data_IF_614574465338
#
_entry.id   IF_614574465338
#
_cell.length_a   1.000
_cell.length_b   1.000
_cell.length_c   1.000
_cell.angle_alpha   90.00
_cell.angle_beta   90.00
_cell.angle_gamma   90.00
#
_symmetry.space_group_name_H-M   'P 1'
#
loop_
_entity.id
_entity.type
_entity.pdbx_description
1 polymer ?
#
# COMPACT_ATOMS: atom_id res chain seq x y z
N UNK A 1 17.77 -23.58 -47.73
CA UNK A 1 16.60 -24.21 -46.69
C UNK A 1 17.10 -24.55 -45.72
N UNK A 2 18.17 -25.04 -45.28
CA UNK A 2 18.76 -25.70 -44.11
C UNK A 2 18.36 -24.36 -42.61
N UNK A 3 19.02 -23.21 -43.46
CA UNK A 3 19.16 -21.65 -42.52
C UNK A 3 17.51 -21.59 -41.94
N UNK A 4 16.56 -21.21 -43.54
CA UNK A 4 14.98 -21.08 -43.03
C UNK A 4 14.40 -21.90 -41.46
N UNK A 5 15.12 -23.22 -41.49
CA UNK A 5 14.33 -24.27 -40.45
C UNK A 5 15.24 -23.56 -38.96
N UNK A 6 16.45 -23.37 -39.01
CA UNK A 6 17.05 -22.87 -37.85
C UNK A 6 16.43 -21.58 -37.98
N UNK A 7 15.83 -20.39 -37.96
CA UNK A 7 15.59 -18.87 -37.59
C UNK A 7 14.24 -19.35 -37.65
N UNK A 8 13.22 -20.55 -37.79
CA UNK A 8 11.97 -20.70 -37.14
C UNK A 8 12.19 -21.38 -35.79
N UNK A 9 12.92 -22.18 -35.79
CA UNK A 9 13.28 -22.74 -34.26
C UNK A 9 13.77 -21.95 -33.76
N UNK A 10 14.62 -20.93 -33.97
CA UNK A 10 14.78 -19.70 -33.17
C UNK A 10 13.80 -18.64 -32.34
N UNK A 11 13.11 -18.11 -33.67
CA UNK A 11 11.35 -17.95 -33.02
C UNK A 11 10.74 -18.31 -32.37
N UNK A 12 10.37 -19.69 -32.53
CA UNK A 12 9.76 -20.67 -32.06
C UNK A 12 10.34 -20.56 -30.40
N UNK A 13 11.71 -20.90 -30.45
CA UNK A 13 12.33 -20.35 -28.40
C UNK A 13 11.93 -19.44 -28.17
N UNK A 14 11.88 -17.90 -29.28
CA UNK A 14 11.51 -16.63 -28.24
C UNK A 14 10.53 -16.63 -27.45
N UNK A 15 9.28 -17.53 -28.02
CA UNK A 15 8.29 -17.88 -27.58
C UNK A 15 7.76 -18.28 -26.15
N UNK A 16 9.25 -19.40 -25.93
CA UNK A 16 9.19 -20.05 -24.66
C UNK A 16 9.12 -19.18 -23.60
N UNK A 17 9.60 -18.01 -23.38
CA UNK A 17 9.99 -17.53 -22.03
C UNK A 17 10.04 -16.23 -21.70
N UNK A 18 8.37 -16.00 -21.58
CA UNK A 18 7.90 -14.82 -20.56
C UNK A 18 6.70 -15.67 -20.01
N UNK A 19 7.01 -17.02 -19.23
CA UNK A 19 6.39 -17.35 -18.33
C UNK A 19 6.41 -15.95 -16.91
N UNK A 20 5.58 -15.02 -16.89
CA UNK A 20 5.57 -14.58 -15.85
C UNK A 20 5.54 -15.17 -14.81
N UNK A 21 6.46 -15.11 -13.50
CA UNK A 21 6.63 -16.20 -12.42
C UNK A 21 5.17 -15.70 -11.68
N UNK A 22 4.48 -16.85 -11.37
CA UNK A 22 2.96 -16.73 -10.89
C UNK A 22 3.43 -15.42 -9.75
N UNK A 23 2.38 -14.66 -9.63
CA UNK A 23 2.91 -13.48 -8.35
C UNK A 23 1.75 -14.22 -7.70
N UNK A 24 2.38 -15.23 -6.77
CA UNK A 24 1.36 -15.57 -5.61
C UNK A 24 0.70 -14.53 -4.40
N UNK A 25 1.23 -13.56 -4.52
CA UNK A 25 0.85 -12.59 -3.40
C UNK A 25 -0.36 -12.39 -3.22
N UNK A 26 -0.89 -12.23 -2.23
CA UNK A 26 -2.63 -11.81 -1.69
C UNK A 26 -2.20 -11.07 -0.63
N UNK A 27 -3.38 -9.98 -0.71
CA UNK A 27 -3.80 -9.44 0.35
C UNK A 27 -5.73 -9.11 0.07
N UNK A 28 -5.98 -9.66 0.98
CA UNK A 28 -7.38 -9.26 1.48
C UNK A 28 -8.50 -8.91 2.97
N UNK A 29 -9.00 -7.92 2.48
CA UNK A 29 -9.39 -7.24 3.86
C UNK A 29 -10.87 -6.99 3.25
N UNK A 30 -11.39 -6.42 4.23
CA UNK A 30 -12.89 -6.05 4.13
C UNK A 30 -12.88 -4.26 4.59
N UNK A 31 -13.29 -3.73 3.56
CA UNK A 31 -13.24 -2.06 3.71
C UNK A 31 -14.79 -1.40 3.93
N UNK A 32 -15.27 -0.99 5.32
CA UNK A 32 -16.74 -1.26 5.87
C UNK A 32 -17.56 -2.06 5.27
N UNK A 33 -17.40 -3.50 5.47
CA UNK A 33 -17.81 -4.65 5.13
C UNK A 33 -17.65 -5.06 3.46
N UNK A 34 -17.27 -4.25 2.38
CA UNK A 34 -17.11 -4.51 1.73
C UNK A 34 -15.71 -5.39 1.42
N UNK A 35 -15.81 -6.29 0.51
CA UNK A 35 -14.50 -7.09 0.18
C UNK A 35 -13.74 -6.36 -0.88
N UNK A 36 -12.08 -6.62 -0.67
CA UNK A 36 -11.15 -5.83 -1.17
C UNK A 36 -9.94 -7.01 -1.13
N UNK A 37 -9.99 -7.77 -2.63
CA UNK A 37 -8.32 -8.55 -2.88
C UNK A 37 -7.84 -7.70 -4.13
N UNK A 38 -6.19 -7.82 -3.65
CA UNK A 38 -5.30 -7.25 -4.47
C UNK A 38 -4.39 -8.52 -4.16
N UNK A 39 -3.14 -8.19 -5.50
CA UNK A 39 -1.70 -8.67 -5.25
C UNK A 39 -1.26 -7.52 -4.57
N UNK A 40 -0.52 -7.49 -3.87
CA UNK A 40 0.37 -6.67 -2.88
C UNK A 40 1.62 -7.20 -3.49
N UNK A 41 2.27 -5.75 -3.25
CA UNK A 41 4.26 -5.55 -3.81
C UNK A 41 4.56 -4.94 -3.01
N UNK A 42 5.84 -5.60 -2.41
CA UNK A 42 6.75 -4.82 -1.72
C UNK A 42 7.36 -3.59 -2.26
N UNK A 43 7.39 -2.74 -1.50
CA UNK A 43 8.25 -1.45 -1.99
C UNK A 43 9.26 -1.01 -0.78
N UNK A 44 10.67 -1.07 -0.90
CA UNK A 44 11.55 -0.25 -0.14
C UNK A 44 11.79 1.20 -0.41
N UNK A 45 11.85 1.58 0.58
CA UNK A 45 12.13 3.18 0.70
C UNK A 45 12.86 3.24 1.94
N UNK A 46 13.88 3.36 1.44
CA UNK A 46 15.20 3.19 2.44
C UNK A 46 15.23 2.15 3.60
N UNK A 47 15.38 2.51 5.06
CA UNK A 47 14.78 0.89 5.95
C UNK A 47 13.41 0.69 6.11
N UNK A 48 12.73 1.46 5.24
CA UNK A 48 11.51 1.35 5.25
C UNK A 48 10.78 0.22 4.84
N UNK A 49 9.75 -0.73 5.00
CA UNK A 49 8.88 -1.71 4.38
C UNK A 49 7.50 -1.34 4.26
N UNK A 50 7.08 -0.98 2.75
CA UNK A 50 6.01 -1.05 2.37
C UNK A 50 5.06 -2.30 1.86
N UNK A 51 3.95 -2.36 2.22
CA UNK A 51 3.17 -3.22 1.62
C UNK A 51 2.05 -2.58 0.78
N UNK A 52 2.36 -2.83 -0.43
CA UNK A 52 1.23 -1.65 -1.05
C UNK A 52 0.22 -2.39 -2.18
N UNK A 53 -1.10 -2.40 -1.58
CA UNK A 53 -2.43 -3.17 -1.81
C UNK A 53 -3.15 -2.42 -2.59
N UNK A 54 -2.91 -2.27 -4.44
CA UNK A 54 -3.80 -1.35 -5.43
C UNK A 54 -4.61 -2.24 -5.89
N UNK A 55 -5.87 -1.42 -6.18
CA UNK A 55 -6.46 -1.52 -6.88
C UNK A 55 -7.51 -0.06 -7.98
N UNK A 56 -8.02 -0.98 -9.23
CA UNK A 56 -7.66 0.34 -10.68
C UNK A 56 -9.21 0.51 -10.23
N UNK A 57 -10.14 -0.31 -10.16
CA UNK A 57 -11.56 -0.13 -10.39
C UNK A 57 -12.44 -0.71 -8.85
N UNK A 58 -12.93 0.21 -7.92
CA UNK A 58 -12.40 1.59 -8.10
C UNK A 58 -11.47 1.37 -7.70
N UNK A 59 -10.66 2.94 -7.90
CA UNK A 59 -9.09 2.98 -7.75
C UNK A 59 -8.85 3.94 -6.06
N UNK A 60 -8.13 2.66 -5.22
CA UNK A 60 -7.70 2.20 -4.03
C UNK A 60 -6.49 1.77 -3.90
N UNK A 61 -5.67 2.44 -2.63
CA UNK A 61 -4.86 1.80 -2.32
C UNK A 61 -4.77 1.40 -0.85
N UNK A 62 -4.48 0.00 -0.21
CA UNK A 62 -4.21 0.35 1.11
C UNK A 62 -2.57 -0.44 1.24
N UNK A 63 -1.73 0.73 2.05
CA UNK A 63 -0.26 0.73 2.51
C UNK A 63 -0.32 -0.24 3.76
N UNK A 64 0.58 -1.16 4.41
CA UNK A 64 1.29 -1.61 5.59
C UNK A 64 2.50 -1.39 5.49
N UNK A 65 2.95 -0.48 6.76
CA UNK A 65 4.28 -0.42 6.87
C UNK A 65 4.21 -1.39 8.26
N UNK A 66 5.51 -1.99 8.19
CA UNK A 66 6.10 -2.51 9.50
C UNK A 66 7.71 -2.23 9.91
N UNK A 67 7.93 -1.81 10.98
CA UNK A 67 8.88 -1.49 11.65
C UNK A 67 9.41 -2.33 13.01
N UNK A 68 10.06 -2.50 12.77
CA UNK A 68 10.79 -3.96 13.98
C UNK A 68 11.64 -2.73 14.49
N UNK A 69 11.24 -3.57 16.25
CA UNK A 69 12.00 -3.03 17.46
C UNK A 69 13.83 -2.74 17.24
N UNK A 70 14.17 -3.33 16.73
CA UNK A 70 15.79 -3.73 16.45
C UNK A 70 16.22 -2.72 15.31
N UNK A 71 15.14 -1.84 14.70
CA UNK A 71 15.11 -0.90 13.41
C UNK A 71 16.24 -1.08 12.46
N UNK A 72 16.21 -2.91 11.94
CA UNK A 72 16.73 -3.34 11.49
C UNK A 72 15.67 -3.64 9.83
N UNK A 73 16.39 -4.09 8.64
CA UNK A 73 15.36 -4.46 7.66
C UNK A 73 15.06 -5.76 7.65
N UNK A 74 15.10 -6.18 8.89
CA UNK A 74 14.38 -7.78 8.94
C UNK A 74 13.37 -8.09 9.59
N UNK A 75 12.09 -7.88 9.07
CA UNK A 75 11.01 -8.34 9.87
C UNK A 75 10.89 -9.79 10.45
N UNK A 76 10.33 -9.99 12.12
CA UNK A 76 10.58 -10.86 12.97
C UNK A 76 9.20 -11.30 13.28
N UNK A 77 9.14 -12.07 12.58
CA UNK A 77 7.69 -13.14 13.66
C UNK A 77 7.23 -12.54 14.73
N UNK A 78 6.31 -12.58 14.94
CA UNK A 78 4.87 -12.06 16.40
C UNK A 78 4.21 -10.55 16.11
N UNK A 79 3.80 -10.39 17.23
CA UNK A 79 2.82 -9.31 16.93
C UNK A 79 3.17 -7.94 16.81
N UNK A 80 2.72 -7.32 16.20
CA UNK A 80 2.78 -5.75 16.00
C UNK A 80 1.67 -4.60 16.44
N UNK A 81 2.68 -3.67 17.46
CA UNK A 81 1.17 -2.78 17.73
C UNK A 81 0.66 -1.71 16.53
N UNK A 82 0.02 -1.67 15.94
CA UNK A 82 -0.99 -0.44 15.40
C UNK A 82 -0.53 0.86 15.82
N UNK A 83 -0.37 1.72 15.12
CA UNK A 83 -0.02 3.09 15.61
C UNK A 83 -0.54 4.27 14.99
N UNK A 84 -0.78 5.05 15.40
CA UNK A 84 -0.88 6.32 14.75
C UNK A 84 -0.11 7.01 13.52
N UNK A 85 -0.63 6.65 12.27
CA UNK A 85 -0.31 6.76 10.79
C UNK A 85 0.26 8.50 10.84
N UNK A 86 0.13 9.34 11.24
CA UNK A 86 1.09 10.55 10.90
C UNK A 86 2.04 10.77 11.64
N UNK A 87 1.82 10.23 12.90
CA UNK A 87 3.08 10.40 13.56
C UNK A 87 4.12 8.60 13.93
N UNK A 88 4.34 8.11 12.95
CA UNK A 88 4.55 6.77 13.40
C UNK A 88 5.57 6.32 14.04
N UNK A 89 6.48 7.40 14.15
CA UNK A 89 7.81 7.46 14.48
C UNK A 89 8.28 8.06 15.77
N UNK A 90 7.18 8.22 16.80
CA UNK A 90 7.25 9.11 17.87
C UNK A 90 8.35 8.07 19.38
N UNK A 91 8.58 8.60 19.84
CA UNK A 91 9.63 8.13 20.95
C UNK A 91 8.40 7.38 22.07
N UNK A 92 6.97 8.15 21.98
CA UNK A 92 6.14 7.24 22.60
C UNK A 92 6.06 6.24 22.45
N UNK A 93 5.57 5.71 20.29
CA UNK A 93 5.01 4.64 20.08
C UNK A 93 6.12 3.76 20.18
N UNK A 94 7.52 4.00 20.47
CA UNK A 94 8.40 3.07 20.25
C UNK A 94 8.57 2.38 21.88
N UNK A 95 7.97 3.78 22.94
CA UNK A 95 8.41 3.16 24.36
C UNK A 95 7.11 2.46 24.53
N UNK A 96 5.80 2.63 24.01
CA UNK A 96 4.59 1.35 24.11
C UNK A 96 5.24 0.12 23.68
N UNK A 97 5.54 0.14 22.12
CA UNK A 97 6.03 -1.27 21.79
C UNK A 97 7.01 -1.99 22.62
N UNK A 98 7.72 -0.72 23.29
CA UNK A 98 9.01 -1.79 23.92
C UNK A 98 8.59 -2.29 25.26
N UNK A 99 7.69 -1.01 26.02
CA UNK A 99 7.29 -1.21 27.30
C UNK A 99 6.63 -2.33 28.36
N UNK A 100 5.93 -3.54 27.13
CA UNK A 100 5.49 -4.63 27.57
C UNK A 100 6.26 -6.24 27.23
N UNK A 101 7.64 -5.63 26.20
CA UNK A 101 8.11 -7.18 25.88
C UNK A 101 6.99 -7.94 24.92
N UNK A 102 5.94 -7.73 24.47
CA UNK A 102 4.71 -8.43 24.01
C UNK A 102 4.95 -8.08 22.23
N UNK A 103 5.39 -6.43 22.08
CA UNK A 103 5.55 -6.26 20.53
C UNK A 103 6.80 -6.55 19.81
N UNK A 104 6.72 -7.12 18.83
CA UNK A 104 8.10 -7.32 18.04
C UNK A 104 8.21 -5.66 17.05
N UNK A 105 7.80 -4.57 17.31
CA UNK A 105 7.59 -3.77 16.47
C UNK A 105 6.16 -2.78 16.67
N UNK A 106 5.98 -2.17 15.63
CA UNK A 106 5.04 -1.41 15.16
C UNK A 106 4.55 -1.17 13.79
N UNK A 107 2.99 -1.02 13.55
CA UNK A 107 2.51 -1.57 12.34
C UNK A 107 2.00 -0.43 11.66
N UNK A 108 1.63 0.34 11.05
CA UNK A 108 0.81 1.58 10.35
C UNK A 108 -0.01 0.67 9.11
N UNK A 109 -1.12 1.59 9.13
CA UNK A 109 -1.99 1.40 7.66
C UNK A 109 -2.48 2.52 7.54
N UNK A 110 -2.34 2.82 6.20
CA UNK A 110 -2.75 3.70 5.58
C UNK A 110 -4.01 3.01 4.36
N UNK A 111 -5.23 3.77 4.36
CA UNK A 111 -6.26 4.16 2.71
C UNK A 111 -6.30 5.04 2.47
N UNK A 112 -5.95 4.80 0.82
CA UNK A 112 -6.62 5.90 0.09
C UNK A 112 -7.85 5.43 -1.02
N UNK A 113 -8.40 5.97 -1.57
CA UNK A 113 -9.58 5.77 -2.65
C UNK A 113 -9.70 7.48 -2.93
N UNK A 114 -9.78 7.49 -4.65
CA UNK A 114 -10.08 7.95 -5.18
C UNK A 114 -10.81 8.38 -5.44
N UNK A 115 -12.22 9.41 -5.15
CA UNK A 115 -13.28 9.83 -4.75
C UNK A 115 -13.59 10.75 -6.06
N UNK A 116 -12.68 11.32 -7.00
CA UNK A 116 -13.07 12.25 -8.34
C UNK A 116 -11.79 12.08 -9.07
N UNK A 117 -11.78 11.47 -9.86
CA UNK A 117 -11.06 11.24 -11.46
C UNK A 117 -10.73 12.39 -12.07
N UNK A 118 -9.69 12.16 -12.59
CA UNK A 118 -7.98 12.01 -12.41
C UNK A 118 -7.71 12.95 -11.62
N UNK A 119 -7.68 12.01 -9.84
CA UNK A 119 -6.77 12.35 -8.93
C UNK A 119 -6.99 13.87 -8.96
N UNK A 120 -8.27 13.97 -8.61
CA UNK A 120 -8.93 15.51 -8.29
C UNK A 120 -9.48 15.11 -6.51
N UNK A 121 -9.91 14.37 -6.36
CA UNK A 121 -10.29 14.43 -4.90
C UNK A 121 -10.25 13.04 -4.65
N UNK A 122 -9.51 12.46 -3.23
CA UNK A 122 -9.54 11.62 -2.06
C UNK A 122 -10.10 11.77 -0.94
N UNK A 123 -10.47 10.44 -0.32
CA UNK A 123 -10.85 9.54 0.73
C UNK A 123 -9.30 8.96 1.14
N UNK A 124 -8.67 9.69 2.48
CA UNK A 124 -7.86 9.10 3.18
C UNK A 124 -7.80 8.51 4.59
N UNK A 125 -7.75 6.98 4.59
CA UNK A 125 -8.08 6.89 6.14
C UNK A 125 -6.55 6.42 6.89
N UNK A 126 -6.08 6.72 7.76
CA UNK A 126 -5.63 6.94 8.93
C UNK A 126 -5.03 6.40 9.94
N UNK A 127 -4.37 4.68 9.97
CA UNK A 127 -4.91 4.37 11.60
C UNK A 127 -3.86 4.91 12.08
N UNK A 128 -4.86 4.91 13.67
CA UNK A 128 -4.70 5.73 15.30
C UNK A 128 -4.29 4.93 16.20
N UNK A 129 -3.83 5.12 17.29
CA UNK A 129 -2.52 4.16 18.08
C UNK A 129 -3.87 3.94 19.44
N UNK A 130 -5.05 2.84 18.93
CA UNK A 130 -6.27 2.48 19.24
C UNK A 130 -5.99 1.28 20.04
N UNK A 131 -4.45 0.84 20.01
CA UNK A 131 -4.15 -0.91 20.63
C UNK A 131 -4.37 -1.66 20.14
N UNK A 132 -4.57 -1.54 19.06
CA UNK A 132 -5.05 -2.80 17.48
C UNK A 132 -3.74 -3.53 17.43
N UNK A 133 -3.53 -4.49 16.69
CA UNK A 133 -3.00 -5.60 17.07
C UNK A 133 -2.52 -5.87 15.63
N UNK A 134 -1.27 -6.57 14.62
CA UNK A 134 -1.17 -7.08 13.77
C UNK A 134 -0.10 -8.19 14.10
N UNK A 135 -0.10 -9.75 13.31
CA UNK A 135 0.37 -10.36 13.71
C UNK A 135 0.46 -11.01 12.57
N UNK A 136 2.67 -11.38 12.56
CA UNK A 136 3.39 -11.60 11.38
C UNK A 136 3.87 -12.73 11.80
N UNK A 137 3.75 -13.36 10.40
CA UNK A 137 4.28 -14.93 10.47
C UNK A 137 5.48 -15.43 8.94
N UNK A 138 6.19 -15.60 9.46
CA UNK A 138 7.08 -16.32 8.14
C UNK A 138 6.65 -18.05 7.98
N UNK A 139 6.11 -18.19 6.87
CA UNK A 139 5.75 -19.63 6.06
C UNK A 139 7.06 -20.19 5.98
N UNK A 140 7.21 -21.60 5.82
CA UNK A 140 8.27 -22.05 5.74
C UNK A 140 8.47 -22.52 4.09
N UNK A 141 7.87 -21.98 3.46
CA UNK A 141 7.48 -21.79 2.12
C UNK A 141 8.36 -20.25 1.52
N UNK A 142 9.00 -19.50 2.94
CA UNK A 142 9.29 -18.58 2.58
C UNK A 142 8.33 -16.74 2.22
N UNK A 143 7.16 -17.46 2.27
CA UNK A 143 6.25 -16.24 2.39
C UNK A 143 6.43 -15.41 3.72
N UNK A 144 6.02 -14.28 3.77
CA UNK A 144 5.45 -13.29 4.83
C UNK A 144 3.84 -13.29 4.50
N UNK A 145 3.19 -13.51 6.16
CA UNK A 145 2.03 -13.82 6.34
C UNK A 145 1.43 -12.93 7.46
N UNK A 146 1.01 -11.90 7.02
CA UNK A 146 0.24 -11.06 8.51
C UNK A 146 -1.00 -10.95 8.45
N UNK A 147 -1.50 -10.61 9.31
CA UNK A 147 -3.06 -10.68 9.36
C UNK A 147 -3.75 -9.76 10.75
N UNK A 148 -4.49 -8.84 10.98
CA UNK A 148 -4.72 -8.04 11.72
C UNK A 148 -6.84 -7.77 11.66
N UNK A 149 -7.55 -8.30 12.81
CA UNK A 149 -8.90 -8.36 12.96
C UNK A 149 -9.88 -7.25 12.59
N UNK A 150 -9.54 -6.09 13.32
CA UNK A 150 -10.86 -4.80 12.96
C UNK A 150 -8.85 -3.97 12.72
N UNK A 151 -9.09 -2.70 11.66
CA UNK A 151 -8.57 -1.49 12.37
C UNK A 151 -9.65 -0.42 12.02
N UNK A 152 -10.07 0.73 12.90
CA UNK A 152 -10.72 2.19 12.90
C UNK A 152 -9.15 2.77 11.91
N UNK A 153 -9.83 3.64 10.97
CA UNK A 153 -8.75 4.55 10.22
C UNK A 153 -9.45 6.05 10.56
N UNK A 154 -9.08 7.00 11.23
CA UNK A 154 -9.39 7.80 10.84
C UNK A 154 -9.37 8.60 9.52
N UNK A 155 -10.43 8.87 8.92
CA UNK A 155 -10.73 9.33 7.28
C UNK A 155 -11.06 10.95 7.25
N UNK A 156 -10.33 11.35 6.27
CA UNK A 156 -9.93 12.64 5.51
C UNK A 156 -10.47 12.77 4.33
N UNK A 157 -10.78 13.71 4.02
CA UNK A 157 -11.11 14.36 2.52
C UNK A 157 -10.34 15.50 1.74
N UNK A 158 -9.28 15.35 1.29
CA UNK A 158 -9.13 15.77 0.27
C UNK A 158 -9.27 15.89 -1.17
N UNK A 159 -8.98 17.87 -1.72
CA UNK A 159 -9.17 18.14 -3.07
C UNK A 159 -7.90 18.92 -2.95
N UNK A 160 -8.00 19.09 -4.68
CA UNK A 160 -6.96 19.42 -5.65
C UNK A 160 -6.91 21.05 -5.05
N UNK A 161 -5.79 21.89 -4.59
CA UNK A 161 -6.13 23.10 -4.98
C UNK A 161 -6.31 23.86 -5.95
N UNK A 162 -7.12 24.92 -6.51
CA UNK A 162 -7.46 25.62 -7.67
C UNK A 162 -6.61 26.16 -7.87
N UNK A 163 -5.21 26.55 -7.48
CA UNK A 163 -4.10 27.16 -7.81
C UNK A 163 -3.54 26.27 -8.26
N UNK A 164 -2.95 24.70 -7.57
CA UNK A 164 -2.48 23.81 -8.48
C UNK A 164 -2.97 23.24 -9.89
N UNK A 165 -4.84 23.49 -10.15
CA UNK A 165 -5.24 23.24 -11.74
C UNK A 165 -4.84 24.27 -12.43
N UNK A 166 -5.45 25.63 -12.01
CA UNK A 166 -4.72 26.71 -12.76
C UNK A 166 -3.36 27.19 -12.92
N UNK A 167 -2.41 26.71 -12.33
CA UNK A 167 -0.82 26.76 -12.88
C UNK A 167 -0.45 26.07 -13.34
N UNK A 168 -0.83 24.78 -13.25
CA UNK A 168 -1.00 23.49 -13.87
C UNK A 168 -1.70 23.28 -15.82
N UNK A 169 -2.92 23.93 -15.74
CA UNK A 169 -3.44 24.40 -17.18
C UNK A 169 -3.79 22.65 -17.73
N UNK A 170 -4.60 22.57 -18.95
CA UNK A 170 -5.16 21.04 -19.46
C UNK A 170 -3.79 19.91 -18.97
N UNK A 171 -2.31 20.87 -19.01
CA UNK A 171 -1.11 19.72 -19.37
C UNK A 171 -1.05 19.25 -17.69
N UNK A 172 -1.25 19.18 -16.55
CA UNK A 172 -1.53 18.80 -15.15
C UNK A 172 -3.01 18.23 -15.86
N UNK A 173 -3.78 17.72 -16.35
CA UNK A 173 -5.05 16.82 -16.46
C UNK A 173 -4.53 15.77 -17.50
N UNK A 174 -3.81 16.08 -18.25
CA UNK A 174 -3.28 15.01 -19.26
C UNK A 174 -2.23 14.12 -18.74
N UNK A 175 -1.48 14.78 -18.45
CA UNK A 175 -0.48 14.11 -17.33
C UNK A 175 -0.70 13.52 -16.39
N UNK A 176 -1.90 13.82 -15.29
CA UNK A 176 -2.73 12.17 -14.47
C UNK A 176 -3.28 11.37 -15.51
N UNK A 177 -3.90 11.44 -16.47
CA UNK A 177 -4.08 10.87 -17.20
C UNK A 177 -3.17 9.67 -17.93
N UNK A 178 -2.42 10.54 -18.60
CA UNK A 178 -1.08 9.19 -18.86
C UNK A 178 -0.88 8.42 -17.71
N UNK A 179 -0.19 9.10 -16.70
CA UNK A 179 -0.17 8.68 -15.41
C UNK A 179 -0.67 7.24 -15.17
N UNK A 180 -1.82 7.78 -14.90
CA UNK A 180 -2.64 6.68 -14.22
C UNK A 180 -2.87 5.66 -15.57
N UNK A 181 -2.69 5.72 -16.90
CA UNK A 181 -2.83 5.20 -17.94
C UNK A 181 -1.77 3.81 -17.74
N UNK A 182 -0.23 4.76 -17.25
CA UNK A 182 1.19 4.08 -17.82
C UNK A 182 1.19 3.01 -16.23
N UNK A 183 0.68 3.79 -15.07
CA UNK A 183 0.75 2.86 -13.76
C UNK A 183 -0.21 1.60 -13.32
N UNK A 184 -1.10 2.26 -13.79
CA UNK A 184 -2.75 1.73 -13.12
C UNK A 184 -2.71 1.53 -11.92
N UNK A 185 -2.29 2.63 -11.37
CA UNK A 185 -2.51 2.90 -9.86
C UNK A 185 -2.92 4.34 -9.63
N UNK A 186 -3.31 4.14 -8.49
CA UNK A 186 -4.09 5.79 -7.85
C UNK A 186 -2.78 6.87 -7.98
N UNK A 187 -1.26 6.25 -8.75
CA UNK A 187 -0.45 6.95 -9.04
C UNK A 187 0.74 7.32 -8.09
N UNK A 188 0.41 6.35 -7.52
CA UNK A 188 0.81 6.40 -5.41
C UNK A 188 1.85 4.92 -5.29
N UNK A 189 3.18 4.93 -5.99
CA UNK A 189 3.78 3.76 -5.96
C UNK A 189 5.31 4.39 -4.74
N UNK A 190 4.91 5.57 -4.78
CA UNK A 190 6.25 6.35 -4.26
C UNK A 190 5.64 7.40 -3.02
N UNK A 191 4.60 7.99 -2.74
CA UNK A 191 4.34 9.10 -2.01
C UNK A 191 2.79 9.44 -1.80
N UNK A 192 2.35 8.99 -0.50
CA UNK A 192 0.98 8.58 -0.75
C UNK A 192 0.07 9.62 -0.23
N UNK A 193 0.76 10.72 0.13
CA UNK A 193 -0.24 11.47 1.42
C UNK A 193 -0.54 12.57 0.58
N UNK A 194 -1.83 13.01 -0.08
CA UNK A 194 -2.21 14.35 -0.36
C UNK A 194 -1.29 15.44 0.12
N UNK A 195 -1.16 15.13 1.32
CA UNK A 195 -0.14 15.96 1.94
C UNK A 195 0.81 16.83 1.22
N UNK A 196 1.35 17.87 0.78
CA UNK A 196 2.40 18.54 0.50
C UNK A 196 2.32 18.62 -1.25
N UNK A 197 0.95 17.60 -1.66
CA UNK A 197 1.03 17.40 -3.12
C UNK A 197 0.52 18.28 -3.81
N UNK A 198 0.22 19.26 -3.69
CA UNK A 198 -0.64 20.31 -3.62
C UNK A 198 -2.34 20.30 -3.59
N UNK A 199 -2.84 19.35 -2.68
CA UNK A 199 -4.02 19.02 -2.48
C UNK A 199 -4.28 20.11 -0.98
N UNK A 200 -5.55 19.77 -0.74
CA UNK A 200 -5.94 20.32 0.69
C UNK A 200 -7.36 19.76 1.90
N UNK A 201 -6.50 19.57 2.44
CA UNK A 201 -7.43 18.89 3.39
C UNK A 201 -8.64 19.28 3.63
N UNK A 202 -10.23 19.14 3.61
CA UNK A 202 -11.36 19.23 3.65
C UNK A 202 -12.02 19.00 5.35
N UNK A 203 -12.54 19.84 5.65
CA UNK A 203 -13.21 19.72 6.78
C UNK A 203 -14.23 18.63 7.23
N UNK A 204 -14.57 17.68 5.99
CA UNK A 204 -15.16 16.68 5.81
C UNK A 204 -14.21 15.24 6.66
N UNK A 205 -15.05 14.60 7.82
CA UNK A 205 -14.25 13.34 8.33
C UNK A 205 -15.04 12.52 8.60
N UNK A 206 -14.73 11.42 8.47
CA UNK A 206 -14.92 10.13 8.92
C UNK A 206 -14.47 8.77 9.33
N UNK A 207 -14.84 7.78 9.34
CA UNK A 207 -13.89 6.58 9.69
C UNK A 207 -14.23 5.82 9.02
N UNK A 208 -12.83 5.04 8.47
CA UNK A 208 -12.74 3.57 7.58
C UNK A 208 -12.66 2.34 8.91
N UNK A 209 -13.74 1.31 8.49
CA UNK A 209 -13.39 0.33 9.38
C UNK A 209 -12.77 -0.81 8.50
N UNK A 210 -11.37 -1.05 8.20
CA UNK A 210 -10.62 -2.17 7.82
C UNK A 210 -11.00 -4.25 8.97
N UNK A 211 -11.76 -4.72 8.50
CA UNK A 211 -11.76 -5.73 9.13
C UNK A 211 -11.43 -7.37 8.51
N UNK A 212 -10.67 -8.22 8.71
CA UNK A 212 -10.29 -9.66 8.16
C UNK A 212 -8.95 -9.28 7.33
N UNK A 213 -8.23 -8.23 7.47
CA UNK A 213 -6.93 -8.27 6.69
C UNK A 213 -6.03 -9.34 6.95
N UNK A 214 -5.70 -9.86 6.09
CA UNK A 214 -4.96 -11.06 5.65
C UNK A 214 -4.03 -10.36 4.52
N UNK A 215 -2.68 -10.58 4.74
CA UNK A 215 -1.78 -10.62 3.36
C UNK A 215 -1.18 -11.79 2.90
N UNK A 216 -0.42 -11.84 2.49
CA UNK A 216 0.84 -13.41 1.75
C UNK A 216 1.61 -12.23 0.64
N UNK A 217 2.91 -12.28 1.31
CA UNK A 217 3.66 -11.63 0.55
C UNK A 217 5.35 -12.43 0.19
N UNK A 218 6.05 -12.86 -0.98
CA UNK A 218 7.04 -13.43 -1.27
C UNK A 218 8.29 -12.59 -0.82
N UNK A 219 9.65 -12.88 -0.09
CA UNK A 219 10.36 -12.37 0.44
C UNK A 219 11.18 -11.64 -0.64
#
# INVERSE_FOLDING_TARGET
MKSVYAFLLLLAATTASFGQIANDNRFSVQIDGKPYETQPRRIQLGRYWWITANSVKPDRSIRVWLGNVDKTDVLVPGTYLIVDADKPDTKKNWEEALAAGTYKGIAVIKYVEETREPRMEYHVGKSQNNHETMTVKQGADGFLEAQFTSVALAGSYWKEKASATVFGGLGRLTSKLEDKAITKTTGYDSDIDPEGNGYKRQDKTDAVTLTNGKFRLKL
#
